data_IF_666725238726
#
_entry.id   IF_666725238726
#
_cell.length_a   1.000
_cell.length_b   1.000
_cell.length_c   1.000
_cell.angle_alpha   90.00
_cell.angle_beta   90.00
_cell.angle_gamma   90.00
#
_symmetry.space_group_name_H-M   'P 1'
#
loop_
_entity.id
_entity.type
_entity.pdbx_description
1 polymer ?
#
# COMPACT_ATOMS: atom_id res chain seq x y z
N UNK A 1 -35.65 16.62 15.52
CA UNK A 1 -34.54 15.60 14.73
C UNK A 1 -33.01 15.75 15.41
N UNK A 2 -32.45 14.61 16.05
CA UNK A 2 -30.81 15.02 16.35
C UNK A 2 -30.21 15.72 14.82
N UNK A 3 -29.29 16.51 15.39
CA UNK A 3 -28.13 17.36 14.21
C UNK A 3 -27.55 16.10 13.62
N UNK A 4 -27.18 16.23 12.19
CA UNK A 4 -26.41 15.69 11.57
C UNK A 4 -24.90 16.24 11.63
N UNK A 5 -24.01 15.70 11.99
CA UNK A 5 -22.40 16.09 12.41
C UNK A 5 -21.39 15.15 11.09
N UNK A 6 -20.71 15.49 10.17
CA UNK A 6 -19.68 15.45 9.31
C UNK A 6 -18.52 15.45 10.07
N UNK A 7 -17.61 14.56 10.04
CA UNK A 7 -15.80 14.98 10.55
C UNK A 7 -15.35 14.39 9.08
N UNK A 8 -14.83 15.39 8.40
CA UNK A 8 -13.90 14.83 7.23
C UNK A 8 -12.44 14.62 8.02
N UNK A 9 -11.56 13.51 7.72
CA UNK A 9 -10.28 13.57 8.16
C UNK A 9 -9.59 12.77 6.95
N UNK A 10 -8.92 13.93 6.16
CA UNK A 10 -7.74 13.81 5.61
C UNK A 10 -6.72 13.43 6.23
N UNK A 11 -6.28 11.71 6.02
CA UNK A 11 -5.03 10.79 6.41
C UNK A 11 -3.17 11.10 5.93
N UNK A 12 -2.66 11.92 5.98
CA UNK A 12 -1.28 11.53 5.93
C UNK A 12 -0.26 10.85 6.68
N UNK A 13 1.24 10.68 6.28
CA UNK A 13 1.80 9.97 7.01
C UNK A 13 1.92 10.56 8.40
N UNK A 14 1.83 10.19 9.32
CA UNK A 14 2.34 10.86 10.75
C UNK A 14 1.01 11.70 11.39
N UNK A 15 0.21 13.08 10.31
CA UNK A 15 -0.41 13.99 10.59
C UNK A 15 -1.96 13.86 10.23
N UNK A 16 -2.92 14.23 10.63
CA UNK A 16 -4.18 14.24 9.84
C UNK A 16 -4.64 15.72 9.97
N UNK A 17 -5.48 16.23 8.84
CA UNK A 17 -6.13 17.51 8.46
C UNK A 17 -7.60 16.52 8.69
N UNK A 18 -8.44 17.61 9.91
CA UNK A 18 -9.89 17.49 10.37
C UNK A 18 -11.00 18.45 10.19
N UNK A 19 -11.66 18.34 9.48
CA UNK A 19 -13.10 19.58 9.64
C UNK A 19 -13.84 18.47 9.82
N UNK A 20 -14.52 19.55 10.73
CA UNK A 20 -16.11 19.29 11.12
C UNK A 20 -16.98 20.29 10.92
N UNK A 21 -18.61 19.93 10.20
CA UNK A 21 -19.74 20.65 9.45
C UNK A 21 -20.50 19.30 9.72
N UNK A 22 -22.03 20.80 9.76
CA UNK A 22 -23.07 20.52 10.00
C UNK A 22 -23.93 20.36 9.05
N UNK A 23 -24.73 19.66 8.94
CA UNK A 23 -25.87 20.42 7.91
C UNK A 23 -26.98 21.72 7.97
N UNK A 24 -27.11 21.96 6.58
CA UNK A 24 -26.82 21.79 5.49
C UNK A 24 -25.46 22.26 5.09
N UNK A 25 -24.49 22.26 5.65
CA UNK A 25 -23.24 22.95 5.10
C UNK A 25 -22.33 23.89 5.78
N UNK A 26 -22.71 24.00 7.04
CA UNK A 26 -22.20 24.93 7.89
C UNK A 26 -20.87 24.47 8.64
N UNK A 27 -19.84 24.50 8.59
CA UNK A 27 -18.31 24.61 9.42
C UNK A 27 -18.80 24.68 11.10
N UNK A 28 -18.40 24.00 11.91
CA UNK A 28 -18.67 24.26 13.19
C UNK A 28 -16.65 24.48 13.78
N UNK A 29 -16.27 24.10 13.24
CA UNK A 29 -14.58 24.31 13.28
C UNK A 29 -13.66 23.88 11.90
N UNK A 30 -13.19 24.88 11.61
CA UNK A 30 -12.35 25.20 10.16
C UNK A 30 -11.15 24.18 10.27
N UNK A 31 -10.93 23.80 8.98
CA UNK A 31 -9.59 22.51 8.92
C UNK A 31 -8.47 22.72 9.91
N UNK A 32 -8.30 21.68 10.56
CA UNK A 32 -7.02 21.81 11.97
C UNK A 32 -6.31 20.73 11.88
N UNK A 33 -5.00 20.64 11.86
CA UNK A 33 -4.11 19.08 12.10
C UNK A 33 -3.80 18.52 13.05
N UNK A 34 -3.81 17.07 13.62
CA UNK A 34 -3.70 16.84 14.30
C UNK A 34 -2.43 15.77 14.11
N UNK A 35 -1.65 15.60 15.15
CA UNK A 35 -0.28 14.45 14.80
C UNK A 35 -0.92 13.18 15.45
N UNK A 36 -0.28 12.31 14.61
CA UNK A 36 -0.68 10.91 15.28
C UNK A 36 0.16 10.19 16.44
N UNK A 37 -0.03 11.23 17.29
CA UNK A 37 0.67 11.03 18.95
C UNK A 37 -0.47 10.30 19.82
N UNK A 38 -0.55 9.73 20.87
CA UNK A 38 -1.31 9.72 21.99
C UNK A 38 -2.35 10.61 22.32
N UNK A 39 -1.39 11.27 22.64
CA UNK A 39 -2.25 12.42 23.26
C UNK A 39 -3.10 13.32 22.42
N UNK A 40 -2.67 13.74 21.19
CA UNK A 40 -3.20 14.51 19.76
C UNK A 40 -4.61 13.75 19.13
N UNK A 41 -4.30 12.47 19.21
CA UNK A 41 -5.62 11.40 19.31
C UNK A 41 -6.50 11.51 19.94
N UNK A 42 -5.96 11.51 21.57
CA UNK A 42 -7.05 11.20 22.44
C UNK A 42 -7.81 12.47 22.29
N UNK A 43 -7.43 14.29 22.70
CA UNK A 43 -7.63 15.32 22.29
C UNK A 43 -8.76 15.23 21.20
N UNK A 44 -8.26 14.58 19.85
CA UNK A 44 -9.17 14.20 18.83
C UNK A 44 -10.43 13.70 19.25
N UNK A 45 -10.58 12.14 19.64
CA UNK A 45 -11.06 11.70 20.44
C UNK A 45 -12.26 12.72 21.43
N UNK A 46 -12.15 13.63 21.84
CA UNK A 46 -12.85 14.11 23.08
C UNK A 46 -13.33 15.67 22.56
N UNK A 47 -13.34 16.40 21.24
CA UNK A 47 -13.33 17.02 20.44
C UNK A 47 -14.99 16.39 19.66
N UNK A 48 -14.15 15.20 19.09
CA UNK A 48 -15.50 15.05 18.62
C UNK A 48 -16.85 14.38 19.23
N UNK A 49 -16.76 13.56 20.44
CA UNK A 49 -17.25 13.42 21.48
C UNK A 49 -18.21 14.64 22.26
N UNK A 50 -17.41 16.12 21.60
CA UNK A 50 -18.16 16.84 22.48
C UNK A 50 -18.93 17.61 21.41
N UNK A 51 -19.19 17.27 20.41
CA UNK A 51 -19.90 17.63 19.39
C UNK A 51 -21.31 17.30 19.79
N UNK A 52 -22.40 17.55 19.10
CA UNK A 52 -23.82 17.58 19.60
C UNK A 52 -24.42 17.06 17.99
N UNK A 53 -24.94 16.06 18.43
CA UNK A 53 -25.53 14.95 17.31
C UNK A 53 -25.56 13.86 16.92
N UNK A 54 -26.08 13.40 15.88
CA UNK A 54 -25.51 12.05 15.43
C UNK A 54 -24.21 12.71 14.34
N UNK A 55 -22.54 11.95 14.84
CA UNK A 55 -21.52 12.22 14.52
C UNK A 55 -21.17 11.34 13.75
N UNK A 56 -20.73 11.44 12.36
CA UNK A 56 -20.12 10.09 11.32
C UNK A 56 -18.79 11.05 11.20
N UNK A 57 -17.97 9.83 10.95
CA UNK A 57 -16.58 10.65 10.57
C UNK A 57 -16.22 9.24 9.15
N UNK A 58 -15.73 10.66 8.38
CA UNK A 58 -15.02 10.23 6.77
C UNK A 58 -13.85 10.17 6.62
N UNK A 59 -13.55 9.20 6.22
CA UNK A 59 -12.22 9.09 5.67
C UNK A 59 -11.69 8.64 4.19
N UNK A 60 -10.69 9.15 3.48
CA UNK A 60 -10.34 8.16 2.12
C UNK A 60 -9.35 7.14 2.40
N UNK A 61 -9.58 6.20 1.78
CA UNK A 61 -8.96 5.14 1.68
C UNK A 61 -7.43 5.48 1.06
N UNK A 62 -6.21 6.11 1.22
CA UNK A 62 -5.44 6.37 0.44
C UNK A 62 -4.30 5.80 1.03
N UNK A 63 -3.28 4.56 0.65
CA UNK A 63 -2.65 3.81 1.02
C UNK A 63 -3.30 2.91 2.66
N UNK A 64 -1.86 3.14 3.32
CA UNK A 64 -1.93 2.31 4.69
C UNK A 64 -2.74 3.23 5.80
N UNK A 65 -2.31 4.81 5.95
CA UNK A 65 -2.73 5.65 6.73
C UNK A 65 -3.45 5.59 7.61
N UNK A 66 -4.47 5.49 6.70
CA UNK A 66 -6.29 5.75 7.44
C UNK A 66 -6.00 4.77 8.25
N UNK A 67 -5.63 3.33 8.42
CA UNK A 67 -6.17 2.16 9.06
C UNK A 67 -6.14 2.53 10.54
N UNK A 68 -4.50 2.78 11.51
CA UNK A 68 -4.56 3.03 12.57
C UNK A 68 -5.49 4.16 13.20
N UNK A 69 -5.95 5.50 12.59
CA UNK A 69 -6.48 6.07 13.12
C UNK A 69 -8.10 5.90 12.67
N UNK A 70 -8.42 5.10 12.14
CA UNK A 70 -9.67 4.10 11.41
C UNK A 70 -9.91 3.97 13.07
N UNK A 71 -9.31 2.82 13.51
CA UNK A 71 -9.49 1.67 14.44
C UNK A 71 -9.61 2.35 15.28
N UNK A 72 -8.62 3.17 16.09
CA UNK A 72 -8.70 3.91 17.04
C UNK A 72 -9.91 4.96 17.16
N UNK A 73 -10.54 5.35 16.22
CA UNK A 73 -11.69 6.10 16.34
C UNK A 73 -12.78 5.12 16.68
N UNK A 74 -12.61 4.08 15.91
CA UNK A 74 -13.82 2.90 15.71
C UNK A 74 -14.03 2.27 17.29
N UNK A 75 -12.75 2.19 18.22
CA UNK A 75 -12.71 1.93 19.65
C UNK A 75 -13.07 2.83 20.46
N UNK A 76 -12.79 3.61 20.06
CA UNK A 76 -13.44 5.19 21.12
C UNK A 76 -15.38 5.51 20.94
N UNK A 77 -15.87 4.47 20.04
CA UNK A 77 -17.37 3.89 19.56
C UNK A 77 -17.40 4.77 18.79
N UNK A 78 -17.25 5.63 17.94
CA UNK A 78 -17.48 6.28 16.73
C UNK A 78 -17.83 5.50 15.42
N UNK A 79 -18.94 5.99 14.92
CA UNK A 79 -19.29 5.76 13.29
C UNK A 79 -18.44 6.19 12.74
N UNK A 80 -17.44 5.17 11.69
CA UNK A 80 -16.25 5.70 10.87
C UNK A 80 -16.52 4.86 9.56
N UNK A 81 -16.45 5.81 8.71
CA UNK A 81 -16.62 5.17 7.15
C UNK A 81 -15.53 5.78 6.45
N UNK A 82 -15.02 4.78 5.73
CA UNK A 82 -13.82 4.96 4.95
C UNK A 82 -14.20 4.75 3.41
N UNK A 83 -13.84 5.84 2.91
CA UNK A 83 -14.52 5.93 1.57
C UNK A 83 -13.18 5.33 0.43
N UNK A 84 -14.02 5.18 -0.79
CA UNK A 84 -12.90 5.09 -2.20
C UNK A 84 -12.06 6.26 -2.44
N UNK A 85 -10.97 6.41 -2.76
CA UNK A 85 -10.22 7.73 -2.51
C UNK A 85 -10.88 7.87 -4.38
N UNK A 86 -11.34 7.17 -4.79
CA UNK A 86 -12.21 7.73 -6.60
C UNK A 86 -13.28 7.89 -6.34
N UNK A 87 -14.38 7.79 -5.58
CA UNK A 87 -15.43 7.89 -5.10
C UNK A 87 -15.35 9.41 -4.48
N UNK A 88 -14.56 9.66 -3.56
CA UNK A 88 -14.46 11.33 -3.53
C UNK A 88 -13.93 11.90 -4.08
N UNK A 89 -12.62 11.66 -5.43
CA UNK A 89 -12.46 12.03 -6.15
C UNK A 89 -13.76 12.64 -7.47
N UNK A 90 -14.98 11.49 -7.71
CA UNK A 90 -15.94 12.08 -8.62
C UNK A 90 -16.58 13.11 -7.50
N UNK A 91 -17.00 12.67 -6.71
CA UNK A 91 -17.54 14.00 -5.95
C UNK A 91 -17.10 15.37 -5.92
N UNK A 92 -15.63 15.16 -5.84
CA UNK A 92 -14.97 16.53 -5.74
C UNK A 92 -14.76 17.45 -7.13
N UNK A 93 -15.15 16.17 -8.21
CA UNK A 93 -15.30 16.83 -9.58
C UNK A 93 -16.75 17.80 -9.56
N UNK A 94 -17.77 17.12 -9.31
CA UNK A 94 -18.78 17.70 -9.48
C UNK A 94 -18.70 19.00 -8.49
N UNK A 95 -18.39 18.84 -7.32
CA UNK A 95 -18.73 19.77 -6.40
C UNK A 95 -17.92 21.16 -5.86
N UNK A 96 -16.43 21.04 -6.31
CA UNK A 96 -15.66 22.01 -6.38
C UNK A 96 -14.76 22.59 -7.02
N UNK A 97 -15.16 23.31 -8.03
CA UNK A 97 -14.04 23.50 -9.17
C UNK A 97 -12.54 24.48 -7.97
N UNK A 98 -11.63 23.70 -8.18
CA UNK A 98 -10.35 24.54 -6.93
C UNK A 98 -9.35 23.68 -6.97
N UNK A 99 -8.40 24.42 -6.41
CA UNK A 99 -7.05 23.70 -5.88
C UNK A 99 -6.46 22.99 -4.83
N UNK A 100 -5.78 21.66 -4.80
CA UNK A 100 -5.99 20.79 -4.39
C UNK A 100 -5.41 21.36 -2.74
N UNK A 101 -5.61 21.43 -1.95
CA UNK A 101 -4.90 21.62 -0.39
C UNK A 101 -5.85 20.56 0.65
N UNK A 102 -4.55 20.01 1.71
CA UNK A 102 -5.25 19.59 2.50
C UNK A 102 -6.21 19.93 3.33
N UNK A 103 -6.70 21.26 3.98
CA UNK A 103 -7.90 21.51 4.58
C UNK A 103 -8.50 21.62 3.76
N UNK A 104 -8.83 21.62 2.38
CA UNK A 104 -10.08 21.35 1.22
C UNK A 104 -10.64 20.06 1.22
N UNK A 105 -9.32 19.23 1.63
CA UNK A 105 -9.75 17.78 1.30
C UNK A 105 -10.33 17.48 2.26
N UNK A 106 -10.13 17.32 3.37
CA UNK A 106 -10.61 17.27 4.96
C UNK A 106 -12.29 17.96 4.60
N UNK A 107 -12.53 19.34 4.37
CA UNK A 107 -14.07 19.58 4.05
C UNK A 107 -14.63 18.95 3.05
N UNK A 108 -13.83 18.66 1.66
CA UNK A 108 -14.41 17.32 0.56
C UNK A 108 -15.27 16.16 1.61
N UNK A 109 -14.24 15.72 1.96
CA UNK A 109 -14.54 14.57 2.87
C UNK A 109 -15.55 15.00 4.30
N UNK A 110 -15.85 16.10 4.49
CA UNK A 110 -16.73 16.54 5.65
C UNK A 110 -18.23 16.29 4.79
N UNK A 111 -18.28 17.55 3.63
CA UNK A 111 -19.35 17.76 2.70
C UNK A 111 -19.83 16.31 2.18
N UNK A 112 -18.91 15.29 1.67
CA UNK A 112 -19.39 14.18 1.27
C UNK A 112 -20.22 13.18 2.32
N UNK A 113 -19.47 13.43 3.66
CA UNK A 113 -20.34 12.69 4.69
C UNK A 113 -21.50 13.43 5.03
N UNK A 114 -22.38 14.60 4.61
CA UNK A 114 -23.43 15.16 4.63
C UNK A 114 -23.90 14.84 3.29
N UNK A 115 -23.77 14.85 2.52
CA UNK A 115 -24.70 14.74 0.60
C UNK A 115 -24.71 13.10 0.80
N UNK A 116 -24.31 12.09 1.72
CA UNK A 116 -24.23 10.73 0.79
C UNK A 116 -24.50 10.06 2.75
N UNK A 117 -25.11 10.81 3.27
CA UNK A 117 -25.60 10.04 5.02
C UNK A 117 -26.54 8.94 5.20
N UNK A 118 -27.33 8.77 4.18
CA UNK A 118 -27.80 7.85 4.47
C UNK A 118 -27.53 6.39 3.96
N UNK A 119 -26.08 6.83 2.82
CA UNK A 119 -25.41 5.77 2.56
C UNK A 119 -24.23 5.33 3.00
N UNK A 120 -24.06 6.09 3.46
CA UNK A 120 -22.51 5.88 4.68
C UNK A 120 -22.74 4.49 4.89
N UNK A 121 -21.75 3.45 5.07
CA UNK A 121 -21.58 2.21 5.54
C UNK A 121 -20.43 2.41 7.04
N UNK A 122 -20.49 1.71 7.37
CA UNK A 122 -19.40 1.67 8.86
C UNK A 122 -18.64 0.74 8.37
N UNK A 123 -17.54 1.08 8.47
CA UNK A 123 -15.67 0.28 8.26
C UNK A 123 -15.78 -1.00 8.48
N UNK A 124 -15.83 -1.63 8.07
CA UNK A 124 -15.67 -3.05 8.93
C UNK A 124 -14.18 -3.41 8.44
N UNK A 125 -13.40 -3.48 10.01
CA UNK A 125 -11.90 -3.81 10.25
C UNK A 125 -11.64 -5.29 10.19
N UNK A 126 -11.16 -5.81 9.18
CA UNK A 126 -10.52 -7.41 9.10
C UNK A 126 -10.34 -7.73 10.50
N UNK A 127 -10.42 -9.21 11.01
CA UNK A 127 -9.53 -9.68 11.72
C UNK A 127 -8.13 -9.15 11.50
N UNK A 128 -6.91 -9.19 12.89
CA UNK A 128 -5.49 -9.02 12.32
C UNK A 128 -4.47 -9.73 11.61
N UNK A 129 -5.62 -10.79 11.30
CA UNK A 129 -4.58 -11.82 10.51
C UNK A 129 -4.97 -12.33 8.99
N UNK A 130 -5.89 -11.72 9.09
CA UNK A 130 -6.22 -10.85 7.37
C UNK A 130 -5.06 -9.92 6.94
N UNK A 131 -4.87 -8.84 7.45
CA UNK A 131 -4.11 -8.02 7.59
C UNK A 131 -2.98 -8.15 7.65
N UNK A 132 -2.34 -8.88 8.35
CA UNK A 132 -0.76 -9.94 8.44
C UNK A 132 -0.77 -10.42 7.00
N UNK A 133 -1.32 -11.38 6.39
CA UNK A 133 -1.69 -12.83 5.39
C UNK A 133 -1.58 -11.32 4.01
N UNK A 134 -2.30 -10.16 3.85
CA UNK A 134 -2.51 -9.51 2.67
C UNK A 134 -0.89 -8.73 3.32
N UNK A 135 0.23 -8.38 3.86
CA UNK A 135 1.13 -7.78 4.25
C UNK A 135 2.30 -9.24 3.58
N UNK A 136 2.38 -10.31 4.22
CA UNK A 136 3.16 -11.07 3.81
C UNK A 136 2.90 -11.72 2.29
N UNK A 137 1.71 -11.77 1.96
CA UNK A 137 1.83 -11.80 0.10
C UNK A 137 2.02 -10.70 -0.58
N UNK A 138 2.39 -9.28 0.03
CA UNK A 138 2.55 -8.84 -0.61
C UNK A 138 4.52 -8.38 -0.77
N UNK A 139 4.93 -8.56 0.40
CA UNK A 139 6.43 -8.68 0.44
C UNK A 139 6.59 -9.84 -0.47
N UNK A 140 5.87 -11.28 -0.06
CA UNK A 140 6.24 -12.22 -1.33
C UNK A 140 6.40 -12.39 -2.96
N UNK A 141 5.37 -10.95 -3.10
CA UNK A 141 5.21 -10.91 -4.59
C UNK A 141 6.34 -9.83 -4.89
N UNK A 142 6.67 -9.19 -4.09
CA UNK A 142 7.92 -7.93 -4.53
C UNK A 142 8.91 -8.91 -4.17
N UNK A 143 9.50 -9.73 -3.26
CA UNK A 143 10.47 -10.86 -3.52
C UNK A 143 10.55 -11.69 -4.66
N UNK A 144 9.55 -12.20 -5.38
CA UNK A 144 9.20 -13.20 -6.70
C UNK A 144 9.90 -11.88 -7.50
N UNK A 145 9.14 -10.92 -7.53
CA UNK A 145 9.57 -9.85 -8.78
C UNK A 145 11.13 -9.21 -8.71
N UNK A 146 12.09 -9.37 -7.43
CA UNK A 146 13.33 -8.72 -7.29
C UNK A 146 13.82 -10.06 -8.02
N UNK A 147 13.27 -11.47 -7.41
CA UNK A 147 14.34 -12.58 -7.92
C UNK A 147 14.58 -12.80 -9.58
N UNK A 148 13.17 -12.50 -9.84
CA UNK A 148 12.86 -13.11 -11.59
C UNK A 148 13.55 -11.75 -11.94
N UNK A 149 13.95 -10.67 -11.63
CA UNK A 149 14.85 -9.85 -12.17
C UNK A 149 16.06 -9.67 -12.45
N UNK A 150 16.40 -10.51 -11.12
CA UNK A 150 18.34 -10.78 -10.95
C UNK A 150 18.50 -11.79 -11.51
N UNK A 151 17.33 -12.58 -11.82
CA UNK A 151 18.00 -13.87 -12.81
C UNK A 151 18.27 -13.84 -14.29
N UNK A 152 16.84 -12.40 -14.90
CA UNK A 152 17.25 -11.92 -15.71
C UNK A 152 18.61 -11.13 -15.87
N UNK A 153 18.98 -10.30 -15.23
CA UNK A 153 20.08 -9.93 -15.28
C UNK A 153 21.70 -10.50 -15.47
N UNK A 154 20.96 -11.79 -14.82
CA UNK A 154 22.34 -12.99 -14.62
C UNK A 154 22.50 -13.52 -15.95
N UNK A 155 21.51 -14.07 -16.53
CA UNK A 155 21.03 -14.35 -18.19
C UNK A 155 21.80 -13.30 -19.42
N UNK A 156 21.23 -11.68 -19.04
CA UNK A 156 21.73 -10.91 -19.99
C UNK A 156 23.40 -10.94 -19.55
N UNK A 157 24.03 -10.79 -18.47
CA UNK A 157 25.26 -10.70 -18.72
C UNK A 157 26.06 -12.36 -19.18
N UNK A 158 25.35 -13.23 -18.90
CA UNK A 158 25.82 -14.37 -19.23
C UNK A 158 25.61 -14.73 -20.87
N UNK A 159 24.83 -14.03 -21.55
CA UNK A 159 24.36 -13.70 -23.27
C UNK A 159 25.61 -13.37 -23.82
N UNK A 160 26.24 -12.35 -23.14
CA UNK A 160 27.36 -10.94 -23.47
C UNK A 160 28.55 -11.70 -23.82
N UNK A 161 28.73 -12.76 -22.50
CA UNK A 161 30.05 -13.57 -22.67
C UNK A 161 29.96 -14.83 -23.05
N UNK A 162 28.76 -15.51 -22.86
CA UNK A 162 28.54 -16.87 -23.81
C UNK A 162 26.97 -17.16 -24.15
N UNK A 163 27.02 -16.33 -25.41
CA UNK A 163 25.65 -16.79 -26.21
C UNK A 163 25.43 -18.08 -26.44
N UNK A 164 23.81 -17.69 -25.79
CA UNK A 164 23.13 -19.23 -25.93
C UNK A 164 23.54 -20.28 -24.60
N UNK A 165 23.80 -19.23 -23.65
CA UNK A 165 24.52 -20.46 -22.52
C UNK A 165 23.17 -21.00 -21.61
N UNK A 166 21.90 -19.69 -21.74
CA UNK A 166 21.29 -20.11 -20.81
C UNK A 166 19.82 -21.60 -21.54
N UNK A 167 19.68 -21.35 -22.98
CA UNK A 167 19.30 -22.84 -23.81
C UNK A 167 19.88 -23.78 -23.81
N UNK A 168 21.64 -24.26 -23.62
CA UNK A 168 22.14 -25.20 -23.58
C UNK A 168 22.22 -25.78 -21.54
N UNK A 169 21.67 -24.83 -21.05
CA UNK A 169 21.68 -25.01 -19.25
C UNK A 169 20.17 -25.71 -19.15
N UNK A 170 19.42 -24.55 -19.71
CA UNK A 170 18.04 -25.12 -19.36
C UNK A 170 17.25 -26.20 -19.49
N UNK A 171 16.95 -26.95 -18.81
CA UNK A 171 16.67 -28.37 -18.69
C UNK A 171 15.14 -28.08 -18.19
N UNK A 172 14.56 -28.23 -18.94
CA UNK A 172 12.65 -27.88 -18.70
C UNK A 172 12.10 -28.20 -17.62
N UNK A 173 12.90 -28.48 -16.10
CA UNK A 173 11.84 -29.08 -15.25
C UNK A 173 12.30 -28.62 -13.80
N UNK A 174 12.86 -27.75 -13.20
CA UNK A 174 12.94 -27.41 -12.07
C UNK A 174 12.61 -26.00 -11.52
N UNK A 175 10.91 -26.37 -11.29
CA UNK A 175 10.05 -25.39 -10.31
C UNK A 175 10.73 -25.63 -9.09
N UNK A 176 11.51 -25.58 -8.90
CA UNK A 176 12.39 -25.87 -7.47
C UNK A 176 13.27 -24.66 -7.71
N UNK A 177 12.68 -23.70 -6.62
CA UNK A 177 13.48 -21.98 -6.46
C UNK A 177 14.59 -22.37 -5.72
N UNK A 178 15.20 -23.99 -5.20
CA UNK A 178 16.66 -23.10 -5.05
C UNK A 178 18.19 -24.29 -5.55
N UNK A 179 16.97 -24.52 -6.54
CA UNK A 179 18.84 -25.30 -7.49
C UNK A 179 18.58 -24.14 -9.36
N UNK A 180 19.25 -23.78 -9.59
CA UNK A 180 19.11 -23.14 -10.90
C UNK A 180 20.28 -23.28 -11.48
N UNK A 181 20.09 -24.52 -12.29
CA UNK A 181 21.53 -24.55 -12.74
C UNK A 181 22.29 -23.92 -13.40
N UNK A 182 21.67 -22.71 -14.29
CA UNK A 182 22.75 -21.49 -15.19
C UNK A 182 23.23 -20.27 -14.17
N UNK A 183 22.44 -20.50 -13.10
CA UNK A 183 22.85 -19.32 -11.68
C UNK A 183 23.97 -19.62 -11.06
N UNK A 184 23.64 -21.49 -10.93
CA UNK A 184 25.22 -21.94 -10.57
C UNK A 184 25.83 -21.66 -11.29
N UNK A 185 26.21 -22.39 -12.73
CA UNK A 185 27.08 -22.53 -13.80
C UNK A 185 27.54 -21.25 -13.86
N UNK A 186 26.95 -19.77 -13.60
CA UNK A 186 27.10 -18.49 -13.94
C UNK A 186 28.60 -18.20 -12.84
N UNK A 187 27.93 -19.00 -11.41
CA UNK A 187 29.26 -18.56 -10.27
C UNK A 187 30.62 -18.90 -10.36
N UNK A 188 30.33 -20.32 -11.01
CA UNK A 188 31.99 -21.00 -11.21
C UNK A 188 32.64 -20.57 -12.68
N UNK A 189 32.04 -20.56 -13.59
CA UNK A 189 32.32 -19.99 -15.00
C UNK A 189 32.06 -18.49 -15.43
N UNK A 190 32.18 -17.96 -14.41
CA UNK A 190 31.98 -16.04 -15.19
C UNK A 190 31.98 -15.66 -16.35
N UNK A 191 33.08 -16.03 -16.95
CA UNK A 191 34.04 -15.70 -18.02
C UNK A 191 34.64 -16.79 -18.60
N UNK A 192 34.11 -16.32 -20.27
CA UNK A 192 34.67 -17.37 -21.40
C UNK A 192 36.22 -17.30 -21.49
N UNK A 193 36.98 -16.94 -21.12
CA UNK A 193 38.37 -16.83 -21.22
C UNK A 193 39.13 -17.53 -20.02
N UNK A 194 37.96 -17.63 -19.11
CA UNK A 194 38.57 -19.21 -17.72
C UNK A 194 37.50 -19.94 -18.55
N UNK A 195 36.81 -20.66 -19.12
CA UNK A 195 36.61 -21.25 -19.89
C UNK A 195 37.30 -22.44 -20.67
N UNK A 196 38.08 -21.51 -21.68
CA UNK A 196 39.19 -21.51 -22.71
C UNK A 196 40.33 -21.69 -21.80
N UNK A 197 41.05 -21.15 -20.95
CA UNK A 197 42.32 -21.18 -20.38
C UNK A 197 42.56 -22.53 -19.47
N UNK A 198 41.00 -23.35 -19.19
CA UNK A 198 40.80 -24.31 -18.70
C UNK A 198 41.23 -25.62 -19.45
N UNK A 199 40.95 -25.81 -21.14
CA UNK A 199 40.96 -26.74 -21.68
C UNK A 199 39.74 -27.49 -21.50
N UNK A 200 39.24 -28.34 -22.86
CA UNK A 200 38.39 -29.46 -23.04
C UNK A 200 37.80 -30.36 -22.50
N UNK A 201 39.40 -30.86 -21.85
CA UNK A 201 39.07 -32.18 -21.06
C UNK A 201 38.65 -32.04 -19.57
N UNK A 202 39.46 -30.90 -19.24
CA UNK A 202 39.35 -30.13 -17.33
C UNK A 202 37.68 -29.86 -17.62
N UNK A 203 37.29 -28.91 -18.55
CA UNK A 203 35.95 -28.43 -18.54
C UNK A 203 34.94 -29.17 -17.89
N UNK A 204 34.92 -30.16 -19.57
CA UNK A 204 33.80 -31.63 -19.25
C UNK A 204 33.98 -32.23 -17.72
N UNK A 205 35.32 -32.38 -17.35
CA UNK A 205 35.00 -33.03 -15.77
C UNK A 205 34.04 -32.39 -15.01
N UNK A 206 34.47 -31.02 -14.63
CA UNK A 206 34.05 -29.74 -14.42
C UNK A 206 32.14 -30.02 -14.31
N UNK A 207 32.33 -29.71 -15.49
CA UNK A 207 30.54 -29.88 -16.01
C UNK A 207 29.89 -31.00 -15.57
N UNK A 208 30.68 -32.32 -16.26
CA UNK A 208 29.45 -33.41 -15.58
C UNK A 208 28.79 -33.62 -14.28
N UNK A 209 29.43 -32.73 -13.28
CA UNK A 209 28.65 -32.41 -11.94
C UNK A 209 27.41 -31.06 -12.18
N UNK A 210 27.04 -30.88 -13.89
CA UNK A 210 25.70 -30.42 -13.54
C UNK A 210 24.95 -30.98 -14.67
N UNK A 211 25.34 -32.46 -14.89
CA UNK A 211 23.96 -33.09 -15.62
C UNK A 211 23.28 -34.06 -14.62
#
# INVERSE_FOLDING_TARGET
MKQIVSVGIDVSKGKSTVCAMIHPNTIIKESFEVLHTVEEMSMLADYIGSLDGEIRIVMESTGHYHLPVAQFLYQKGFFVCVENAYIIRQFSRIMLHGAKTDPLDAKKLAKYGLAYWSELKPYKFHPSCYTELSLLSKQYQTYIKLLIAAKQNVIHLMDEMLPGFKEALDTASSVQFSKVKYVDFAKEFYHVDMIKSMGKEIFRENYKQWD
#
